data_IF_712727121747
#
_entry.id   IF_712727121747
#
_cell.length_a   1.000
_cell.length_b   1.000
_cell.length_c   1.000
_cell.angle_alpha   90.00
_cell.angle_beta   90.00
_cell.angle_gamma   90.00
#
_symmetry.space_group_name_H-M   'P 1'
#
loop_
_entity.id
_entity.type
_entity.pdbx_description
1 polymer ?
#
# COMPACT_ATOMS: atom_id res chain seq x y z
N UNK A 1 0.89 14.47 -6.77
CA UNK A 1 0.86 12.88 -7.04
C UNK A 1 0.18 11.96 -6.66
N UNK A 2 -0.99 11.43 -6.83
CA UNK A 2 -1.62 10.84 -6.24
C UNK A 2 -1.41 8.91 -5.71
N UNK A 3 -0.88 9.17 -4.38
CA UNK A 3 -0.16 7.90 -4.27
C UNK A 3 -1.59 7.41 -3.01
N UNK A 4 -1.96 5.85 -3.14
CA UNK A 4 -2.59 5.20 -2.18
C UNK A 4 -1.62 3.52 -1.66
N UNK A 5 -1.24 3.96 -0.53
CA UNK A 5 -0.54 2.95 0.13
C UNK A 5 -1.55 1.59 0.86
N UNK A 6 -2.06 0.75 0.41
CA UNK A 6 -1.94 -0.50 1.12
C UNK A 6 -1.10 -1.28 2.04
N UNK A 7 -1.07 -1.51 2.85
CA UNK A 7 -0.07 -1.74 3.83
C UNK A 7 -0.75 -2.46 5.74
N UNK A 8 0.65 -3.19 5.92
CA UNK A 8 0.67 -3.63 7.36
C UNK A 8 1.54 -3.28 7.99
N UNK A 9 1.49 -2.83 9.24
CA UNK A 9 2.49 -2.33 10.00
C UNK A 9 3.75 -2.87 10.05
N UNK A 10 4.22 -4.08 10.80
CA UNK A 10 5.46 -4.65 11.13
C UNK A 10 6.06 -5.68 9.75
N UNK A 11 5.20 -5.28 8.72
CA UNK A 11 5.59 -6.54 7.08
C UNK A 11 6.59 -5.17 6.58
N UNK A 12 6.68 -5.86 5.35
CA UNK A 12 7.61 -5.22 4.11
C UNK A 12 6.64 -3.75 3.78
N UNK A 13 5.85 -3.41 3.78
CA UNK A 13 5.29 -2.02 3.75
C UNK A 13 5.79 -1.37 4.47
N UNK A 14 6.76 -1.00 5.72
CA UNK A 14 7.44 -0.09 6.52
C UNK A 14 8.39 0.15 5.94
N UNK A 15 8.86 -0.57 4.56
CA UNK A 15 9.87 0.47 3.97
C UNK A 15 9.26 1.48 3.43
N UNK A 16 8.21 1.19 2.28
CA UNK A 16 7.77 1.89 1.61
C UNK A 16 6.97 3.04 2.47
N UNK A 17 6.07 3.00 3.31
CA UNK A 17 6.04 3.88 4.08
C UNK A 17 6.95 4.64 4.63
N UNK A 18 8.07 4.52 5.23
CA UNK A 18 8.98 5.39 5.38
C UNK A 18 10.27 6.11 4.19
N UNK A 19 10.00 5.11 2.86
CA UNK A 19 10.17 6.06 2.05
C UNK A 19 9.32 7.11 1.55
N UNK A 20 7.89 7.11 1.53
CA UNK A 20 7.28 8.22 1.10
C UNK A 20 7.47 9.11 2.22
N UNK A 21 7.78 8.95 3.76
CA UNK A 21 7.21 9.90 4.67
C UNK A 21 8.72 10.89 4.34
N UNK A 22 10.11 10.27 4.67
CA UNK A 22 11.36 10.41 4.26
C UNK A 22 11.11 11.70 2.97
N UNK A 23 10.55 11.34 1.96
CA UNK A 23 10.77 11.79 0.61
C UNK A 23 9.90 13.56 0.57
N UNK A 24 9.19 13.32 1.89
CA UNK A 24 7.97 14.58 1.86
C UNK A 24 6.83 14.29 1.11
N UNK A 25 6.26 13.17 0.32
CA UNK A 25 5.20 13.17 -0.73
C UNK A 25 3.96 12.68 0.34
N UNK A 26 3.08 13.34 0.29
CA UNK A 26 1.88 13.09 0.79
C UNK A 26 1.48 11.98 0.34
N UNK A 27 0.49 10.79 0.97
CA UNK A 27 -0.11 9.53 0.47
C UNK A 27 -1.06 9.56 1.02
N UNK A 28 -2.49 8.68 0.68
CA UNK A 28 -3.36 7.76 1.81
C UNK A 28 -2.53 6.53 2.17
N UNK A 29 -2.72 6.42 3.25
CA UNK A 29 -2.53 4.80 4.14
C UNK A 29 -4.17 4.40 4.07
N UNK A 30 -3.79 2.81 3.39
CA UNK A 30 -5.17 1.98 3.39
C UNK A 30 -4.69 0.79 4.14
N UNK A 31 -4.56 0.30 5.76
CA UNK A 31 -4.24 -0.33 6.81
C UNK A 31 -5.56 -1.22 8.01
N UNK A 32 -5.73 -2.20 7.74
CA UNK A 32 -7.03 -2.84 8.51
C UNK A 32 -6.80 -4.75 8.44
N UNK A 33 -7.04 -5.12 9.33
CA UNK A 33 -6.93 -6.68 9.89
C UNK A 33 -7.41 -7.68 8.41
N UNK A 34 -6.77 -8.22 7.79
CA UNK A 34 -7.07 -9.44 7.03
C UNK A 34 -7.04 -8.63 5.87
N UNK A 35 -6.41 -7.21 5.72
CA UNK A 35 -6.34 -6.70 4.26
C UNK A 35 -5.44 -7.19 2.93
N UNK A 36 -4.14 -7.76 2.90
CA UNK A 36 -3.94 -8.80 2.32
C UNK A 36 -4.64 -9.83 1.63
N UNK A 37 -5.63 -10.21 2.07
CA UNK A 37 -6.77 -11.54 1.70
C UNK A 37 -8.29 -10.96 1.50
N UNK A 38 -8.14 -9.61 1.51
CA UNK A 38 -9.62 -8.77 1.13
C UNK A 38 -9.85 -8.83 -0.61
N UNK A 39 -11.07 -9.13 -1.13
CA UNK A 39 -10.81 -9.22 -2.96
C UNK A 39 -10.65 -8.13 -2.98
N UNK A 40 -10.47 -6.68 -2.77
CA UNK A 40 -9.84 -5.50 -3.26
C UNK A 40 -8.03 -5.73 -3.52
N UNK A 41 -7.14 -6.00 -2.95
CA UNK A 41 -6.04 -6.40 -3.09
C UNK A 41 -6.07 -7.45 -4.30
N UNK A 42 -6.42 -8.09 -3.95
CA UNK A 42 -6.10 -9.24 -5.01
C UNK A 42 -7.16 -8.67 -6.12
N UNK A 43 -7.97 -7.89 -6.75
CA UNK A 43 -8.24 -7.32 -7.64
C UNK A 43 -6.99 -6.28 -8.03
N UNK A 44 -6.03 -6.03 -7.69
CA UNK A 44 -4.90 -4.81 -7.79
C UNK A 44 -3.70 -5.85 -8.13
N UNK A 45 -3.46 -6.69 -7.69
CA UNK A 45 -2.25 -7.76 -7.73
C UNK A 45 -2.91 -9.44 -6.81
N UNK A 46 -3.06 -10.46 -8.14
CA UNK A 46 -3.63 -11.43 -7.93
C UNK A 46 -3.28 -12.51 -6.71
N UNK A 47 -1.89 -12.53 -6.08
CA UNK A 47 -1.32 -13.05 -5.34
C UNK A 47 -1.60 -12.36 -3.62
N UNK A 48 -2.32 -11.21 -3.53
CA UNK A 48 -3.18 -10.50 -2.40
C UNK A 48 -1.72 -10.36 -1.30
N UNK A 49 -0.46 -9.59 -1.43
CA UNK A 49 0.40 -9.29 -1.11
C UNK A 49 0.60 -7.85 -0.62
N UNK A 50 1.18 -7.80 0.78
CA UNK A 50 1.16 -5.92 0.76
C UNK A 50 2.91 -6.19 0.90
N UNK A 51 3.51 -4.68 0.52
CA UNK A 51 2.70 -3.74 0.03
C UNK A 51 1.55 -3.52 -1.23
N UNK A 52 1.31 -2.83 -1.51
CA UNK A 52 0.66 -2.73 -3.02
C UNK A 52 0.76 -0.82 -2.85
N UNK A 53 1.44 0.01 -3.90
CA UNK A 53 1.01 0.92 -3.83
C UNK A 53 0.35 1.34 -5.73
N UNK A 54 -0.53 2.36 -5.14
CA UNK A 54 -1.60 2.66 -6.64
C UNK A 54 -1.05 4.50 -6.51
N UNK A 55 -0.34 4.67 -7.82
CA UNK A 55 0.85 6.03 -8.29
C UNK A 55 -0.23 6.21 -9.51
N UNK A 56 -0.92 7.65 -9.67
CA UNK A 56 -1.54 8.13 -10.54
C UNK A 56 -2.48 6.91 -11.39
N UNK A 57 -3.17 6.18 -10.24
CA UNK A 57 -3.85 5.45 -11.16
C UNK A 57 -2.94 3.61 -11.57
N UNK A 58 -1.87 3.85 -11.56
CA UNK A 58 -0.94 2.26 -11.06
C UNK A 58 -0.49 1.67 -10.58
N UNK A 59 -0.84 0.40 -10.42
CA UNK A 59 -0.45 -0.59 -9.74
C UNK A 59 0.88 -1.39 -9.69
#
# INVERSE_FOLDING_TARGET
MDITLYESGASRSARCRWTLLEAGISFESVARPNLARSDEVKALRPLGKLPVAIIDGRA
#
